data_IF_265878461280
#
_entry.id   IF_265878461280
#
_cell.length_a   1.000
_cell.length_b   1.000
_cell.length_c   1.000
_cell.angle_alpha   90.00
_cell.angle_beta   90.00
_cell.angle_gamma   90.00
#
_symmetry.space_group_name_H-M   'P 1'
#
loop_
_entity.id
_entity.type
_entity.pdbx_description
1 polymer ?
#
# COMPACT_ATOMS: atom_id res chain seq x y z
N UNK A 1 -2.18 10.34 18.59
CA UNK A 1 -1.89 9.25 19.71
C UNK A 1 -0.36 8.60 19.88
N UNK A 2 0.39 8.07 18.67
CA UNK A 2 1.69 8.07 18.00
C UNK A 2 2.61 9.15 19.37
N UNK A 3 2.18 10.36 18.93
CA UNK A 3 3.13 11.61 19.82
C UNK A 3 3.28 10.99 21.03
N UNK A 4 2.71 10.95 22.07
CA UNK A 4 2.49 10.56 23.28
C UNK A 4 3.43 9.41 23.41
N UNK A 5 2.79 8.35 22.37
CA UNK A 5 3.74 6.79 23.07
C UNK A 5 5.00 7.32 22.72
N UNK A 6 5.61 7.77 21.42
CA UNK A 6 6.87 8.11 21.69
C UNK A 6 7.50 8.84 22.90
N UNK A 7 6.89 9.93 23.41
CA UNK A 7 7.16 10.24 24.64
C UNK A 7 7.30 9.54 25.75
N UNK A 8 6.50 9.06 25.58
CA UNK A 8 6.38 7.93 26.86
C UNK A 8 7.17 6.27 26.81
N UNK A 9 7.79 5.98 25.74
CA UNK A 9 9.27 5.50 25.65
C UNK A 9 10.06 5.79 26.34
N UNK A 10 10.24 7.34 25.75
CA UNK A 10 11.67 7.67 25.95
C UNK A 10 11.53 7.80 27.80
N UNK A 11 10.48 8.66 28.17
CA UNK A 11 10.54 8.97 29.86
C UNK A 11 10.73 7.50 30.48
N UNK A 12 10.26 6.34 29.56
CA UNK A 12 10.02 5.11 30.48
C UNK A 12 11.70 4.44 30.46
N UNK A 13 12.10 5.17 29.84
CA UNK A 13 13.99 4.58 29.02
C UNK A 13 13.66 3.45 28.67
N UNK A 14 12.70 2.99 27.51
CA UNK A 14 13.07 1.88 26.54
C UNK A 14 13.48 2.38 24.95
N UNK A 15 13.96 3.59 24.91
CA UNK A 15 14.62 3.94 24.02
C UNK A 15 14.49 5.45 23.94
N UNK A 16 15.16 5.98 23.13
CA UNK A 16 15.73 7.68 23.10
C UNK A 16 15.14 7.89 21.58
N UNK A 17 15.52 9.58 22.06
CA UNK A 17 15.07 10.53 20.45
C UNK A 17 16.28 10.13 19.46
N UNK A 18 17.52 9.82 19.61
CA UNK A 18 18.31 9.66 18.74
C UNK A 18 18.47 7.99 18.14
N UNK A 19 17.83 6.79 18.76
CA UNK A 19 17.62 6.06 18.63
C UNK A 19 16.25 5.64 17.34
N UNK A 20 15.26 6.50 17.46
CA UNK A 20 14.47 6.61 17.05
C UNK A 20 14.91 6.97 15.63
N UNK A 21 15.63 8.06 15.58
CA UNK A 21 15.62 9.05 14.61
C UNK A 21 16.43 7.82 13.44
N UNK A 22 17.65 7.14 14.16
CA UNK A 22 18.74 6.35 13.34
C UNK A 22 17.58 4.47 12.98
N UNK A 23 17.08 4.89 13.67
CA UNK A 23 16.16 3.26 13.30
C UNK A 23 14.89 3.83 11.65
N UNK A 24 14.83 4.97 12.17
CA UNK A 24 13.47 5.06 11.28
C UNK A 24 13.96 5.58 10.16
N UNK A 25 15.30 6.02 9.79
CA UNK A 25 16.24 6.34 8.68
C UNK A 25 16.02 8.62 8.87
N UNK A 26 15.84 8.91 10.07
CA UNK A 26 14.98 10.34 10.17
C UNK A 26 16.24 11.15 11.22
N UNK A 27 16.52 12.45 10.92
CA UNK A 27 17.17 13.16 11.98
C UNK A 27 16.34 13.64 13.13
N UNK A 28 17.04 13.55 14.55
CA UNK A 28 16.85 13.50 15.71
C UNK A 28 15.38 14.90 16.28
N UNK A 29 16.19 15.98 15.17
CA UNK A 29 15.01 16.85 15.32
C UNK A 29 13.26 16.69 14.51
N UNK A 30 13.20 15.68 13.93
CA UNK A 30 12.24 15.53 13.37
C UNK A 30 11.24 14.42 14.10
N UNK A 31 12.15 13.65 14.86
CA UNK A 31 11.46 12.82 15.81
C UNK A 31 11.14 13.79 17.30
N UNK A 32 11.46 14.84 17.12
CA UNK A 32 11.05 15.75 18.68
C UNK A 32 9.67 16.56 18.02
N UNK A 33 9.79 16.71 16.61
CA UNK A 33 8.77 17.71 16.01
C UNK A 33 7.37 16.36 15.75
N UNK A 34 7.71 15.33 15.89
CA UNK A 34 6.79 13.71 16.18
C UNK A 34 6.24 13.96 17.41
N UNK A 35 6.70 14.19 17.92
CA UNK A 35 6.46 14.18 20.09
C UNK A 35 5.52 14.95 20.43
N UNK A 36 6.40 16.63 19.78
CA UNK A 36 5.79 17.45 20.31
C UNK A 36 4.02 17.86 19.28
N UNK A 37 3.88 16.68 18.07
CA UNK A 37 2.75 16.76 17.45
C UNK A 37 2.69 17.95 16.21
N UNK A 38 3.72 18.47 15.97
CA UNK A 38 3.92 19.63 14.50
C UNK A 38 4.46 18.34 13.13
N UNK A 39 4.65 17.60 13.48
CA UNK A 39 4.67 16.96 12.06
C UNK A 39 4.07 15.43 12.42
N UNK A 40 3.66 14.54 11.34
CA UNK A 40 3.61 13.24 11.73
C UNK A 40 4.62 12.10 10.89
N UNK A 41 5.24 10.63 11.48
CA UNK A 41 5.99 10.07 10.94
C UNK A 41 5.29 9.40 9.90
N UNK A 42 5.59 9.32 8.52
CA UNK A 42 5.03 8.40 7.25
C UNK A 42 5.19 6.82 7.59
N UNK A 43 4.20 5.86 6.82
CA UNK A 43 4.68 4.55 6.82
C UNK A 43 5.96 3.90 7.24
N UNK A 44 6.67 4.29 5.80
CA UNK A 44 8.13 3.85 6.06
C UNK A 44 8.74 3.95 7.22
N UNK A 45 8.95 5.15 8.01
CA UNK A 45 9.15 5.41 9.00
C UNK A 45 8.56 4.69 10.34
N UNK A 46 7.50 4.38 10.29
CA UNK A 46 6.99 3.46 11.43
C UNK A 46 7.02 2.16 11.26
N UNK A 47 7.33 1.68 9.48
CA UNK A 47 7.53 0.48 9.31
C UNK A 47 8.67 0.20 9.86
N UNK A 48 10.11 0.74 9.70
CA UNK A 48 11.39 0.65 9.91
C UNK A 48 11.86 1.00 11.72
N UNK A 49 10.55 1.47 12.43
CA UNK A 49 10.85 1.22 13.94
C UNK A 49 10.29 0.34 14.18
N UNK A 50 9.48 -0.23 14.12
CA UNK A 50 8.58 -1.35 14.64
C UNK A 50 9.70 -2.61 13.98
N UNK A 51 9.91 -2.55 12.96
CA UNK A 51 11.31 -3.68 12.41
C UNK A 51 12.32 -3.91 13.25
N UNK A 52 13.06 -2.83 13.53
CA UNK A 52 14.16 -2.69 14.45
C UNK A 52 14.11 -2.20 15.35
N UNK A 53 13.34 -2.13 15.95
CA UNK A 53 13.21 -1.75 17.68
C UNK A 53 13.90 -2.79 18.26
N UNK A 54 14.17 -2.98 19.16
CA UNK A 54 15.21 -3.82 20.40
C UNK A 54 14.10 -4.46 21.09
N UNK A 55 13.29 -3.17 21.77
CA UNK A 55 12.15 -3.63 22.63
C UNK A 55 11.20 -4.05 21.89
N UNK A 56 10.48 -5.30 22.03
CA UNK A 56 9.49 -5.79 22.35
C UNK A 56 7.85 -4.99 22.66
N UNK A 57 8.32 -4.87 23.88
CA UNK A 57 7.19 -4.12 24.34
C UNK A 57 7.42 -2.67 23.69
N UNK A 58 8.35 -1.76 23.41
CA UNK A 58 7.90 -0.29 22.33
C UNK A 58 7.53 -0.86 20.83
N UNK A 59 7.71 -2.08 20.47
CA UNK A 59 7.18 -2.43 19.06
C UNK A 59 5.65 -2.32 19.41
N UNK A 60 5.33 -3.02 19.94
CA UNK A 60 4.15 -3.13 20.15
C UNK A 60 3.16 -1.76 20.56
N UNK A 61 3.56 -0.96 21.42
CA UNK A 61 3.40 0.02 22.06
C UNK A 61 2.98 0.92 20.49
N UNK A 62 4.13 1.22 19.98
CA UNK A 62 4.31 1.68 18.45
C UNK A 62 3.13 1.62 17.39
N UNK A 63 3.47 0.16 17.16
CA UNK A 63 2.20 -0.53 16.52
C UNK A 63 0.58 -0.21 16.83
N UNK A 64 0.81 -0.53 18.36
CA UNK A 64 -0.69 -0.25 18.62
C UNK A 64 -1.06 1.45 18.82
N UNK A 65 -0.58 2.17 18.82
CA UNK A 65 -0.30 3.71 18.83
C UNK A 65 -1.02 4.15 17.36
N UNK A 66 0.00 4.02 16.26
CA UNK A 66 0.11 4.26 14.93
C UNK A 66 -1.60 3.63 14.21
N UNK A 67 -1.78 2.29 14.92
CA UNK A 67 -3.14 1.67 14.30
C UNK A 67 -4.03 2.21 14.63
N UNK A 68 -4.12 2.86 16.29
CA UNK A 68 -5.41 3.27 16.96
C UNK A 68 -5.00 4.77 16.52
N UNK A 69 -4.45 5.51 15.81
CA UNK A 69 -4.57 6.89 15.46
C UNK A 69 -4.73 7.35 14.04
N UNK A 70 -4.58 6.18 13.39
CA UNK A 70 -4.25 6.47 11.83
C UNK A 70 -5.79 6.09 11.07
N UNK A 71 -6.19 6.65 10.76
CA UNK A 71 -7.42 6.55 9.86
C UNK A 71 -7.13 5.38 8.37
N UNK A 72 -7.02 4.19 9.30
CA UNK A 72 -6.97 3.35 8.02
C UNK A 72 -7.88 3.23 6.75
N UNK A 73 -7.65 3.89 6.11
CA UNK A 73 -7.70 4.16 4.46
C UNK A 73 -7.45 2.40 4.50
N UNK A 74 -7.86 1.39 5.05
CA UNK A 74 -7.99 0.15 3.77
C UNK A 74 -8.99 0.20 2.82
N UNK A 75 -7.74 -0.09 1.56
CA UNK A 75 -8.59 -0.24 0.24
C UNK A 75 -8.67 -1.67 0.21
N UNK A 76 -9.92 -2.11 0.83
CA UNK A 76 -10.29 -3.24 0.62
C UNK A 76 -10.22 -3.01 -1.37
N UNK A 77 -9.79 -3.27 -1.51
CA UNK A 77 -10.02 -4.51 -3.20
C UNK A 77 -10.12 -5.21 -3.06
N UNK A 78 -11.53 -5.49 -3.19
CA UNK A 78 -12.11 -6.71 -3.52
C UNK A 78 -11.38 -7.29 -5.00
N UNK A 79 -10.38 -7.63 -4.82
CA UNK A 79 -9.67 -8.58 -5.93
C UNK A 79 -10.22 -9.94 -6.29
N UNK A 80 -11.36 -10.03 -6.96
CA UNK A 80 -11.59 -11.44 -7.71
C UNK A 80 -10.21 -11.20 -8.58
N UNK A 81 -9.58 -12.56 -8.83
CA UNK A 81 -8.60 -12.39 -9.65
C UNK A 81 -8.78 -13.72 -11.04
N UNK A 82 -9.96 -13.85 -10.57
CA UNK A 82 -10.74 -14.74 -11.92
C UNK A 82 -11.16 -13.57 -12.94
N UNK A 83 -10.59 -13.10 -13.78
CA UNK A 83 -11.15 -11.67 -14.38
C UNK A 83 -12.10 -12.16 -15.65
N UNK A 84 -11.88 -13.30 -16.01
CA UNK A 84 -13.01 -13.79 -17.16
C UNK A 84 -13.88 -15.32 -16.74
N UNK A 85 -14.02 -15.50 -15.41
CA UNK A 85 -15.09 -16.25 -14.65
C UNK A 85 -15.05 -17.62 -15.03
N UNK A 86 -13.69 -18.25 -15.65
CA UNK A 86 -13.13 -19.34 -16.21
C UNK A 86 -13.22 -20.46 -15.34
N UNK A 87 -13.22 -20.03 -14.23
CA UNK A 87 -13.10 -20.64 -12.53
C UNK A 87 -11.60 -21.21 -12.21
N UNK A 88 -10.50 -20.45 -12.97
CA UNK A 88 -9.18 -20.55 -12.77
C UNK A 88 -8.39 -19.13 -12.58
N UNK A 89 -7.18 -19.49 -11.92
CA UNK A 89 -6.27 -18.20 -11.98
C UNK A 89 -5.17 -18.33 -12.81
N UNK A 90 -4.80 -17.93 -13.88
CA UNK A 90 -3.60 -17.86 -14.97
C UNK A 90 -2.85 -16.69 -15.77
N UNK A 91 -2.60 -17.02 -16.63
CA UNK A 91 -1.98 -16.40 -17.49
C UNK A 91 -2.90 -15.47 -18.07
N UNK A 92 -4.22 -15.53 -18.57
CA UNK A 92 -5.42 -15.43 -19.12
C UNK A 92 -5.87 -14.23 -18.15
N UNK A 93 -6.49 -14.35 -17.27
CA UNK A 93 -6.41 -13.55 -16.39
C UNK A 93 -6.00 -12.13 -16.29
N UNK A 94 -4.34 -12.40 -16.07
CA UNK A 94 -3.19 -11.34 -15.93
C UNK A 94 -3.83 -10.39 -17.26
N UNK A 95 -3.90 -11.49 -18.74
CA UNK A 95 -3.73 -10.40 -19.85
C UNK A 95 -5.12 -9.93 -19.83
N UNK A 96 -6.19 -10.33 -19.69
CA UNK A 96 -7.30 -9.62 -19.56
C UNK A 96 -7.54 -8.73 -18.67
N UNK A 97 -7.25 -8.26 -17.49
CA UNK A 97 -6.92 -7.37 -16.75
C UNK A 97 -6.01 -6.71 -17.19
N UNK A 98 -4.60 -7.05 -17.91
CA UNK A 98 -4.01 -6.10 -18.78
C UNK A 98 -4.85 -5.41 -19.82
N UNK A 99 -5.25 -5.69 -20.23
CA UNK A 99 -5.96 -5.15 -21.92
C UNK A 99 -7.32 -4.64 -21.04
N UNK A 100 -8.08 -4.83 -20.21
CA UNK A 100 -9.41 -3.66 -19.78
C UNK A 100 -8.45 -2.35 -19.09
N UNK A 101 -7.46 -2.79 -18.45
CA UNK A 101 -6.56 -1.70 -18.08
C UNK A 101 -6.17 -0.66 -19.06
N UNK A 102 -5.66 -1.05 -20.49
CA UNK A 102 -5.00 -0.75 -21.22
C UNK A 102 -6.27 0.58 -21.72
N UNK A 103 -7.71 0.00 -22.48
CA UNK A 103 -8.74 0.24 -22.60
C UNK A 103 -9.30 1.30 -21.93
N UNK A 104 -9.08 1.71 -20.71
CA UNK A 104 -9.84 1.89 -19.78
C UNK A 104 -9.04 3.41 -19.41
N UNK A 105 -7.32 3.56 -19.73
CA UNK A 105 -6.41 4.30 -19.52
C UNK A 105 -6.86 4.94 -20.75
N UNK A 106 -7.12 4.53 -22.54
CA UNK A 106 -7.08 5.01 -23.49
C UNK A 106 -8.85 6.11 -23.45
N UNK A 107 -9.52 5.49 -22.66
CA UNK A 107 -10.54 6.32 -22.77
C UNK A 107 -10.86 7.63 -22.32
N UNK A 108 -10.06 7.59 -20.58
CA UNK A 108 -9.75 8.59 -19.70
C UNK A 108 -8.71 9.39 -20.56
N UNK A 109 -8.17 8.93 -21.09
CA UNK A 109 -7.14 10.51 -21.84
C UNK A 109 -7.97 11.09 -22.82
N UNK A 110 -8.72 10.15 -23.86
CA UNK A 110 -9.54 10.36 -24.88
C UNK A 110 -10.00 11.31 -23.94
N UNK A 111 -10.96 11.45 -23.19
CA UNK A 111 -12.13 12.12 -21.94
C UNK A 111 -11.37 13.35 -22.23
N UNK A 112 -9.90 13.50 -21.28
CA UNK A 112 -9.16 14.93 -21.07
C UNK A 112 -9.09 15.55 -22.24
N UNK A 113 -8.22 14.59 -23.51
CA UNK A 113 -8.40 15.54 -24.04
C UNK A 113 -9.13 16.06 -24.94
N UNK A 114 -10.41 15.84 -24.47
CA UNK A 114 -12.02 15.96 -24.97
C UNK A 114 -12.23 17.51 -24.55
N UNK A 115 -12.03 17.47 -23.05
CA UNK A 115 -12.35 18.87 -21.90
C UNK A 115 -11.50 19.79 -22.48
N UNK A 116 -9.60 19.70 -22.74
CA UNK A 116 -9.03 20.34 -23.17
C UNK A 116 -9.42 21.02 -24.29
N UNK A 117 -9.79 20.73 -24.95
CA UNK A 117 -10.63 21.30 -26.65
C UNK A 117 -12.05 21.83 -26.32
N UNK A 118 -12.53 22.06 -25.04
CA UNK A 118 -13.52 22.57 -25.10
C UNK A 118 -14.63 22.13 -24.60
N UNK A 119 -14.58 20.61 -24.26
CA UNK A 119 -16.02 20.40 -23.91
C UNK A 119 -16.55 20.44 -22.29
N UNK A 120 -17.52 20.50 -21.91
CA UNK A 120 -17.64 21.13 -20.49
C UNK A 120 -17.39 19.51 -19.96
N UNK A 121 -17.02 19.67 -18.64
CA UNK A 121 -16.62 18.90 -17.58
C UNK A 121 -17.49 18.91 -16.71
N UNK A 122 -18.33 18.67 -16.73
CA UNK A 122 -19.36 18.39 -15.20
C UNK A 122 -19.06 17.40 -14.19
N UNK A 123 -19.69 17.32 -12.57
CA UNK A 123 -19.36 16.55 -12.23
C UNK A 123 -19.74 15.56 -12.25
N UNK A 124 -20.36 15.00 -12.95
CA UNK A 124 -20.70 13.62 -13.75
C UNK A 124 -19.57 12.84 -14.26
N UNK A 125 -19.44 13.98 -15.19
CA UNK A 125 -17.86 13.29 -16.04
C UNK A 125 -16.77 12.87 -15.15
N UNK A 126 -16.32 13.87 -14.32
CA UNK A 126 -15.51 13.62 -12.94
C UNK A 126 -15.17 12.50 -12.75
N UNK A 127 -16.66 12.35 -12.21
CA UNK A 127 -16.77 10.79 -11.04
C UNK A 127 -16.97 9.77 -12.04
N UNK A 128 -17.19 9.90 -12.98
CA UNK A 128 -16.90 8.53 -14.39
C UNK A 128 -15.13 8.25 -14.62
N UNK A 129 -14.55 9.62 -14.93
CA UNK A 129 -13.07 9.35 -14.57
C UNK A 129 -12.43 9.31 -13.92
N UNK A 130 -12.61 9.41 -12.57
CA UNK A 130 -11.93 8.85 -11.53
C UNK A 130 -12.29 7.45 -11.33
N UNK A 131 -13.65 7.18 -11.41
CA UNK A 131 -14.08 5.43 -11.28
C UNK A 131 -13.29 4.67 -12.67
N UNK A 132 -12.98 5.31 -14.02
CA UNK A 132 -12.05 4.53 -14.36
C UNK A 132 -10.76 4.33 -14.57
N UNK A 133 -10.19 5.77 -14.04
CA UNK A 133 -9.09 6.26 -13.28
C UNK A 133 -9.21 4.58 -12.16
N UNK A 134 -9.67 4.64 -11.10
CA UNK A 134 -9.81 3.71 -10.14
C UNK A 134 -9.69 2.05 -11.07
N UNK A 135 -10.44 1.73 -11.89
CA UNK A 135 -10.55 0.40 -12.26
C UNK A 135 -9.53 0.01 -13.10
N UNK A 136 -8.65 1.06 -13.88
CA UNK A 136 -7.18 0.92 -14.28
C UNK A 136 -6.10 0.28 -13.20
N UNK A 137 -5.80 1.44 -11.99
CA UNK A 137 -5.77 0.91 -10.99
C UNK A 137 -5.41 -0.46 -10.18
N UNK A 138 -7.01 -0.74 -9.99
CA UNK A 138 -7.47 -2.51 -9.75
C UNK A 138 -6.99 -3.18 -10.95
N UNK A 139 -6.88 -3.06 -12.02
CA UNK A 139 -6.52 -3.80 -13.12
C UNK A 139 -5.35 -3.81 -13.20
N UNK A 140 -4.14 -3.42 -12.79
CA UNK A 140 -2.95 -3.15 -12.67
C UNK A 140 -2.64 -4.22 -11.23
N UNK A 141 -3.47 -4.28 -10.74
CA UNK A 141 -2.93 -4.66 -9.22
C UNK A 141 -3.13 -6.28 -9.63
N UNK A 142 -4.60 -6.72 -10.29
CA UNK A 142 -4.51 -7.60 -10.44
C UNK A 142 -3.66 -8.74 -11.27
N UNK A 143 -3.42 -8.12 -12.61
CA UNK A 143 -2.23 -8.45 -13.23
C UNK A 143 -0.78 -8.44 -12.29
N UNK A 144 -0.57 -7.78 -11.59
CA UNK A 144 0.84 -8.00 -10.77
C UNK A 144 0.32 -8.83 -9.93
N UNK A 145 -1.06 -9.44 -9.12
CA UNK A 145 -0.81 -10.22 -8.51
C UNK A 145 -1.18 -11.87 -8.71
N UNK A 146 -1.84 -11.96 -9.93
CA UNK A 146 -1.66 -12.79 -10.62
C UNK A 146 -0.24 -13.81 -11.03
N UNK A 147 0.44 -12.83 -11.05
CA UNK A 147 1.52 -13.33 -11.79
C UNK A 147 2.76 -13.49 -10.65
N UNK A 148 2.06 -13.12 -9.33
CA UNK A 148 3.09 -13.71 -8.54
C UNK A 148 2.40 -14.38 -7.47
N UNK A 149 0.97 -15.16 -7.92
CA UNK A 149 0.58 -16.07 -7.37
C UNK A 149 1.18 -17.10 -8.21
N UNK A 150 1.16 -16.92 -9.61
CA UNK A 150 1.70 -17.90 -10.95
C UNK A 150 3.52 -18.62 -9.98
N UNK A 151 4.04 -17.61 -9.64
CA UNK A 151 5.46 -17.65 -9.60
C UNK A 151 5.53 -18.38 -8.38
N UNK A 152 4.67 -18.14 -7.15
CA UNK A 152 4.59 -18.66 -5.92
C UNK A 152 4.46 -20.29 -6.41
N UNK A 153 3.43 -20.67 -7.01
CA UNK A 153 3.09 -21.95 -7.31
C UNK A 153 4.08 -22.82 -8.43
N UNK A 154 4.93 -22.10 -9.27
CA UNK A 154 5.56 -22.52 -9.63
C UNK A 154 6.91 -23.35 -9.14
N UNK A 155 7.21 -21.83 -7.75
CA UNK A 155 8.43 -22.47 -6.78
C UNK A 155 8.32 -23.52 -6.06
N UNK A 156 6.47 -23.58 -5.36
CA UNK A 156 5.91 -24.73 -4.98
C UNK A 156 6.00 -26.20 -5.88
N UNK A 157 5.76 -26.10 -6.92
CA UNK A 157 6.01 -27.32 -7.56
C UNK A 157 7.31 -27.89 -8.03
N UNK A 158 8.77 -26.62 -8.27
CA UNK A 158 9.79 -27.32 -8.00
C UNK A 158 10.55 -27.96 -6.86
N UNK A 159 9.82 -27.34 -5.35
CA UNK A 159 10.25 -27.75 -4.35
C UNK A 159 9.66 -29.28 -3.96
N UNK A 160 8.68 -29.18 -4.54
CA UNK A 160 7.89 -30.92 -4.46
C UNK A 160 8.36 -31.82 -5.30
N UNK A 161 9.41 -31.43 -6.26
CA UNK A 161 10.24 -32.60 -7.40
C UNK A 161 11.46 -32.88 -6.61
N UNK A 162 11.77 -32.08 -5.99
CA UNK A 162 13.21 -32.07 -5.50
C UNK A 162 13.05 -33.02 -3.87
N UNK A 163 12.03 -32.78 -3.03
CA UNK A 163 11.84 -33.68 -2.11
C UNK A 163 11.16 -35.36 -2.90
N UNK A 164 11.13 -35.67 -3.88
CA UNK A 164 10.91 -37.09 -5.03
C UNK A 164 12.39 -37.45 -5.16
N UNK A 165 13.39 -37.01 -4.92
CA UNK A 165 14.47 -37.48 -5.73
C UNK A 165 15.49 -37.74 -4.07
#
# INVERSE_FOLDING_TARGET
MLAKTLQLLIDDNLTTAKEIGELSGVSTSTVYRWISGQSQPDYDSIRLLVRHMPRKEAQEAILSSFAAGTDWQFNHMDLELDVNDDGKIDVDDALDAAIKMMRDSAETLSQIRAVQNGEPLDSEKILQQIALLNQVARNCTITQRVLVDMSEQKRKRKLKLVERI
#
